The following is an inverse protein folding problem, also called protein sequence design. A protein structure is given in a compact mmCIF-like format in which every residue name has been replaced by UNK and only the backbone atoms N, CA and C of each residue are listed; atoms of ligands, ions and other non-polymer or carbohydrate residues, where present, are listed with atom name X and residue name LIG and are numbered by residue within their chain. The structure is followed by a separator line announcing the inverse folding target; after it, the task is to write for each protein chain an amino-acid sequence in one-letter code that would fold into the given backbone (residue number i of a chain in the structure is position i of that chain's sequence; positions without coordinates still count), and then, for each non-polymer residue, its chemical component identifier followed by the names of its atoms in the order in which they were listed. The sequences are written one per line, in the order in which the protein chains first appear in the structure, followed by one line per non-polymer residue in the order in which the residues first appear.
data_IF_542135213540
#
_entry.id   IF_542135213540
#
_cell.length_a   1.000
_cell.length_b   1.000
_cell.length_c   1.000
_cell.angle_alpha   90.00
_cell.angle_beta   90.00
_cell.angle_gamma   90.00
#
_symmetry.space_group_name_H-M   'P 1'
#
loop_
_entity.id
_entity.type
_entity.pdbx_description
1 polymer ?
#
# COMPACT_ATOMS: atom_id res chain seq x y z
N UNK A 1 -7.07 0.50 5.49
CA UNK A 1 -7.01 1.40 4.47
C UNK A 1 -5.77 2.45 4.63
N UNK A 2 -4.99 2.49 3.67
CA UNK A 2 -3.71 3.60 4.05
C UNK A 2 -4.70 4.95 2.99
N UNK A 3 -3.79 6.36 3.94
CA UNK A 3 -4.44 7.51 3.15
C UNK A 3 -3.57 8.39 2.97
N UNK A 4 -3.23 9.07 1.45
CA UNK A 4 -2.25 10.13 1.81
C UNK A 4 -2.46 10.96 2.29
N UNK A 5 -1.64 11.16 2.95
CA UNK A 5 -1.70 12.48 3.71
C UNK A 5 -1.37 13.70 2.69
N UNK A 6 -0.96 14.07 1.71
CA UNK A 6 -1.12 15.60 1.13
C UNK A 6 -2.50 15.30 0.00
N UNK A 7 -3.58 14.74 -0.14
CA UNK A 7 -4.48 14.53 -1.10
C UNK A 7 -5.79 13.85 -0.50
N UNK A 8 -5.56 13.03 0.67
CA UNK A 8 -6.63 12.26 0.97
C UNK A 8 -6.90 10.84 0.45
N UNK A 9 -6.19 10.49 -0.92
CA UNK A 9 -6.25 9.07 -1.93
C UNK A 9 -6.65 7.87 -0.88
N UNK A 10 -6.96 7.31 -1.16
CA UNK A 10 -7.63 5.60 -0.33
C UNK A 10 -6.97 4.55 -0.70
N UNK A 11 -6.03 3.89 -0.11
CA UNK A 11 -5.00 2.56 -0.96
C UNK A 11 -5.80 1.66 0.17
N UNK A 12 -5.64 0.26 -0.66
CA UNK A 12 -6.34 -0.92 0.43
C UNK A 12 -4.67 -1.42 0.87
N UNK A 13 -4.71 -1.33 1.71
CA UNK A 13 -3.12 -1.99 2.77
C UNK A 13 -2.61 -3.34 1.63
N UNK A 14 -3.47 -4.15 1.42
CA UNK A 14 -3.12 -5.37 1.05
C UNK A 14 -2.82 -5.73 -0.40
N UNK A 15 -3.34 -4.71 -1.33
CA UNK A 15 -3.33 -5.02 -2.56
C UNK A 15 -2.39 -3.57 -3.11
N UNK A 16 -2.64 -2.52 -2.76
CA UNK A 16 -2.08 -1.67 -3.27
C UNK A 16 -3.09 -0.56 -4.10
N UNK A 17 -4.67 -1.64 -4.06
CA UNK A 17 -5.35 -1.31 -5.11
C UNK A 17 -6.11 0.28 -4.55
N UNK A 18 -6.26 1.21 -5.51
CA UNK A 18 -6.85 2.66 -5.01
C UNK A 18 -8.75 2.37 -5.45
N UNK A 19 -8.88 2.73 -3.82
CA UNK A 19 -10.14 2.56 -3.66
C UNK A 19 -11.18 3.68 -3.34
N UNK A 20 -10.45 4.98 -3.96
CA UNK A 20 -11.38 6.39 -4.14
C UNK A 20 -10.25 7.44 -3.82
N UNK A 21 -11.05 8.70 -4.33
CA UNK A 21 -10.02 9.63 -4.09
C UNK A 21 -9.09 10.23 -5.40
N UNK A 22 -8.10 11.12 -4.70
CA UNK A 22 -7.37 11.94 -6.24
C UNK A 22 -6.38 10.93 -6.38
N UNK A 23 -6.22 9.70 -6.62
CA UNK A 23 -5.45 8.71 -7.29
C UNK A 23 -5.79 8.43 -8.70
N UNK A 24 -6.57 9.12 -8.78
CA UNK A 24 -7.60 8.72 -10.52
C UNK A 24 -7.30 7.40 -10.86
N UNK A 25 -7.56 6.93 -9.90
CA UNK A 25 -7.38 5.00 -10.20
C UNK A 25 -6.35 4.82 -10.19
N UNK A 26 -4.87 5.31 -9.84
CA UNK A 26 -3.36 4.89 -9.54
C UNK A 26 -3.51 4.22 -8.61
N UNK A 27 -3.21 2.56 -8.46
CA UNK A 27 -2.90 2.14 -7.48
C UNK A 27 -1.36 2.40 -6.73
N UNK A 28 -1.06 1.88 -5.66
CA UNK A 28 0.01 1.53 -4.87
C UNK A 28 1.29 0.49 -5.85
N UNK A 29 2.54 0.32 -5.63
CA UNK A 29 2.73 -0.96 -6.15
C UNK A 29 3.14 -1.24 -4.35
N UNK A 30 2.78 -2.89 -4.43
CA UNK A 30 3.10 -3.57 -3.10
C UNK A 30 4.07 -3.87 -2.72
N UNK A 31 4.70 -3.73 -1.82
CA UNK A 31 5.75 -4.12 -1.72
C UNK A 31 5.62 -5.37 -0.65
N UNK A 32 6.39 -6.95 -1.23
CA UNK A 32 6.17 -8.52 -0.87
C UNK A 32 7.22 -8.23 0.20
N UNK A 33 6.75 -8.49 1.78
CA UNK A 33 7.09 -9.14 3.07
C UNK A 33 7.09 -10.01 3.41
N UNK A 34 7.92 -10.83 4.19
CA UNK A 34 7.98 -11.59 4.54
C UNK A 34 8.74 -11.79 6.24
N UNK A 35 7.73 -12.63 7.05
CA UNK A 35 8.27 -12.62 8.90
C UNK A 35 9.40 -13.36 8.66
N UNK A 36 10.72 -13.40 9.03
CA UNK A 36 11.51 -14.26 9.62
C UNK A 36 11.97 -14.06 10.68
N UNK A 37 12.13 -14.99 11.51
CA UNK A 37 12.40 -14.91 12.79
C UNK A 37 12.14 -13.90 14.02
N UNK A 38 10.92 -13.30 13.63
CA UNK A 38 10.15 -11.86 14.33
C UNK A 38 10.79 -10.48 13.88
N UNK A 39 11.38 -11.03 12.36
CA UNK A 39 11.66 -9.41 11.87
C UNK A 39 10.94 -9.49 10.33
N UNK A 40 10.34 -8.48 9.83
CA UNK A 40 9.81 -8.11 8.97
C UNK A 40 10.67 -8.26 7.77
N UNK A 41 10.84 -8.73 6.42
CA UNK A 41 11.73 -8.10 5.69
C UNK A 41 11.46 -7.97 4.47
N UNK A 42 11.51 -7.19 3.37
CA UNK A 42 11.37 -7.28 2.11
C UNK A 42 11.48 -8.37 1.17
N UNK A 43 10.69 -8.88 0.21
CA UNK A 43 11.13 -9.56 -0.61
C UNK A 43 11.60 -9.03 -1.65
N UNK A 44 12.85 -9.26 -3.01
CA UNK A 44 13.11 -8.89 -3.76
C UNK A 44 12.53 -9.54 -5.06
#
# INVERSE_FOLDING_TARGET
LLICSTHGALYDPATGACRGGPCRGNGLIPVPVVERDGTIHIEE
#
